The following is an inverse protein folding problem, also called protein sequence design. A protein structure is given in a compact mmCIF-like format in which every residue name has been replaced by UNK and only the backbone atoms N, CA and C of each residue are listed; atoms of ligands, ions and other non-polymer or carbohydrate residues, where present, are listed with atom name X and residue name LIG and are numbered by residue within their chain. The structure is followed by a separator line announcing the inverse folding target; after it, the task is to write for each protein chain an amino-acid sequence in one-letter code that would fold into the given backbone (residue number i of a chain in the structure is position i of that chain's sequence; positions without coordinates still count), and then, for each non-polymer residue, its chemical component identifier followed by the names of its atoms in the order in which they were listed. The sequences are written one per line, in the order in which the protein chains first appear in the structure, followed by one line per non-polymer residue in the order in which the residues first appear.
data_IF_080487267838
#
_entry.id   IF_080487267838
#
_cell.length_a   1.000
_cell.length_b   1.000
_cell.length_c   1.000
_cell.angle_alpha   90.00
_cell.angle_beta   90.00
_cell.angle_gamma   90.00
#
_symmetry.space_group_name_H-M   'P 1'
#
loop_
_entity.id
_entity.type
_entity.pdbx_description
1 polymer ?
#
# COMPACT_ATOMS: atom_id res chain seq x y z
N UNK A 1 -25.98 25.09 16.01
CA UNK A 1 -26.59 24.71 16.02
C UNK A 1 -25.93 23.92 14.46
N UNK A 2 -24.33 23.08 14.24
CA UNK A 2 -23.81 22.87 12.87
C UNK A 2 -24.24 21.33 12.82
N UNK A 3 -25.05 21.50 11.72
CA UNK A 3 -25.46 19.85 11.02
C UNK A 3 -23.86 19.35 9.79
N UNK A 4 -23.74 18.33 10.25
CA UNK A 4 -23.17 17.82 9.32
C UNK A 4 -23.74 17.30 8.16
N UNK A 5 -23.10 17.66 6.83
CA UNK A 5 -23.58 16.98 5.86
C UNK A 5 -22.89 15.67 4.89
N UNK A 6 -23.94 14.68 5.37
CA UNK A 6 -23.64 13.40 4.62
C UNK A 6 -23.30 13.54 3.26
N UNK A 7 -22.56 13.33 2.70
CA UNK A 7 -22.39 13.31 0.94
C UNK A 7 -21.69 11.68 0.96
N UNK A 8 -22.49 11.54 -0.29
CA UNK A 8 -21.55 9.95 -1.59
C UNK A 8 -20.91 10.81 -2.31
N UNK A 9 -19.68 10.41 -2.67
CA UNK A 9 -18.50 10.37 -3.67
C UNK A 9 -18.94 9.64 -4.71
N UNK A 10 -19.45 9.87 -5.78
CA UNK A 10 -19.85 8.87 -6.77
C UNK A 10 -18.34 9.58 -7.91
N UNK A 11 -17.32 8.76 -7.83
CA UNK A 11 -16.35 9.00 -8.99
C UNK A 11 -16.40 9.17 -10.32
N UNK A 12 -15.89 9.85 -11.46
CA UNK A 12 -16.52 9.60 -12.61
C UNK A 12 -15.45 8.21 -13.39
N UNK A 13 -15.73 8.80 -14.39
CA UNK A 13 -14.76 7.08 -15.16
C UNK A 13 -13.44 7.47 -15.35
N UNK A 14 -12.59 8.97 -15.28
CA UNK A 14 -11.14 8.94 -15.60
C UNK A 14 -10.73 8.91 -13.28
N UNK A 15 -11.74 8.82 -12.78
CA UNK A 15 -11.34 8.90 -11.01
C UNK A 15 -11.42 7.44 -10.92
N UNK A 16 -12.13 6.74 -11.38
CA UNK A 16 -12.33 5.29 -11.00
C UNK A 16 -11.01 4.62 -11.72
N UNK A 17 -10.48 5.08 -12.94
CA UNK A 17 -10.12 4.52 -13.05
C UNK A 17 -8.67 4.68 -12.49
N UNK A 18 -8.25 5.93 -12.02
CA UNK A 18 -6.94 6.32 -11.45
C UNK A 18 -7.09 5.69 -9.76
N UNK A 19 -8.52 5.75 -8.90
CA UNK A 19 -8.48 4.55 -8.20
C UNK A 19 -7.84 3.22 -7.66
N UNK A 20 -8.54 2.75 -9.52
CA UNK A 20 -8.46 1.46 -9.32
C UNK A 20 -6.75 1.43 -10.10
N UNK A 21 -5.85 2.16 -10.30
CA UNK A 21 -4.49 2.10 -10.86
C UNK A 21 -3.78 2.36 -9.24
N UNK A 22 -4.23 3.39 -8.78
CA UNK A 22 -3.37 3.41 -7.02
C UNK A 22 -3.52 2.62 -6.33
N UNK A 23 -4.77 1.62 -5.88
CA UNK A 23 -4.71 0.83 -5.79
C UNK A 23 -3.90 -1.25 -6.16
N UNK A 24 -3.64 -0.60 -7.30
CA UNK A 24 -3.07 -1.79 -8.46
C UNK A 24 -1.70 -1.48 -8.37
N UNK A 25 -1.03 -0.67 -7.94
CA UNK A 25 0.22 -0.01 -8.03
C UNK A 25 0.75 -0.41 -6.30
N UNK A 26 0.03 0.41 -5.70
CA UNK A 26 0.53 0.22 -4.28
C UNK A 26 0.71 -0.85 -4.16
N UNK A 27 -0.43 -1.81 -4.51
CA UNK A 27 -0.53 -3.81 -3.63
C UNK A 27 0.68 -4.37 -4.83
N UNK A 28 0.89 -3.84 -5.92
CA UNK A 28 1.85 -4.86 -6.76
C UNK A 28 3.39 -4.83 -6.03
N UNK A 29 3.63 -3.42 -5.68
CA UNK A 29 4.68 -3.03 -4.88
C UNK A 29 5.10 -3.57 -3.72
N UNK A 30 4.10 -3.47 -2.63
CA UNK A 30 4.00 -4.41 -1.08
C UNK A 30 3.76 -5.78 -1.40
N UNK A 31 3.54 -6.21 -2.54
CA UNK A 31 3.18 -7.50 -2.70
C UNK A 31 4.85 -8.22 -2.52
N UNK A 32 5.59 -7.69 -3.83
CA UNK A 32 7.19 -7.57 -3.81
C UNK A 32 8.38 -7.41 -3.08
N UNK A 33 8.06 -6.73 -2.12
CA UNK A 33 8.93 -6.49 -1.19
C UNK A 33 7.97 -7.54 0.04
N UNK A 34 7.13 -7.82 0.59
CA UNK A 34 6.69 -9.08 0.98
C UNK A 34 7.14 -9.97 0.91
N UNK A 35 7.16 -10.44 -0.47
CA UNK A 35 7.70 -11.57 -1.02
C UNK A 35 9.44 -11.83 -0.51
N UNK A 36 10.15 -10.48 -1.31
CA UNK A 36 11.43 -10.69 -0.29
C UNK A 36 11.77 -10.33 1.19
N UNK A 37 11.01 -10.06 1.97
CA UNK A 37 10.61 -9.91 3.34
C UNK A 37 10.82 -11.57 3.68
N UNK A 38 9.62 -12.12 3.16
CA UNK A 38 9.12 -13.18 3.69
C UNK A 38 10.58 -14.77 3.11
N UNK A 39 11.32 -14.69 1.38
CA UNK A 39 12.72 -15.22 1.20
C UNK A 39 13.66 -14.84 1.61
N UNK A 40 13.89 -13.53 2.64
CA UNK A 40 15.02 -13.31 3.50
C UNK A 40 14.96 -14.01 5.21
N UNK A 41 13.56 -13.96 5.20
CA UNK A 41 13.33 -14.63 6.79
C UNK A 41 13.70 -16.55 6.48
N UNK A 42 13.37 -16.79 5.41
CA UNK A 42 13.25 -18.57 5.06
C UNK A 42 14.82 -18.74 4.92
N UNK A 43 15.71 -17.57 4.62
CA UNK A 43 16.85 -17.85 3.84
C UNK A 43 17.88 -17.98 5.68
N UNK A 44 17.59 -16.95 6.23
CA UNK A 44 18.11 -16.67 7.57
C UNK A 44 17.32 -15.57 9.00
N UNK A 45 16.39 -16.47 9.56
CA UNK A 45 15.63 -15.81 10.14
C UNK A 45 16.46 -14.73 11.20
N UNK A 46 18.05 -14.69 11.43
CA UNK A 46 18.79 -14.24 12.63
C UNK A 46 19.70 -13.11 11.96
N UNK A 47 19.27 -12.89 10.28
CA UNK A 47 19.71 -11.77 9.58
C UNK A 47 19.35 -10.60 9.92
N UNK A 48 19.74 -9.33 10.58
CA UNK A 48 19.08 -8.01 11.12
C UNK A 48 18.78 -6.99 9.16
N UNK A 49 17.87 -7.01 9.47
CA UNK A 49 17.40 -5.49 8.59
C UNK A 49 18.32 -4.23 8.52
N UNK A 50 18.76 -4.20 7.52
CA UNK A 50 19.23 -2.73 7.31
C UNK A 50 18.69 -1.76 7.85
N UNK A 51 19.23 -1.15 9.14
CA UNK A 51 18.90 0.13 9.54
C UNK A 51 19.47 1.02 9.48
N UNK A 52 19.11 2.35 8.91
CA UNK A 52 20.16 3.62 9.02
C UNK A 52 20.64 4.00 10.39
N UNK A 53 21.56 4.26 10.65
CA UNK A 53 21.89 5.35 11.95
C UNK A 53 22.04 6.30 11.71
N UNK A 54 20.85 7.33 12.17
CA UNK A 54 21.31 8.58 11.27
C UNK A 54 22.30 9.27 12.25
#
# INVERSE_FOLDING_TARGET
MYKGIEGKIYPNKAQQHLINQTFGHSRFVWNQMLAMLITRYDNNPDVKCLSYNA
#
